data_IF_403855474239
#
_entry.id   IF_403855474239
#
_cell.length_a   1.000
_cell.length_b   1.000
_cell.length_c   1.000
_cell.angle_alpha   90.00
_cell.angle_beta   90.00
_cell.angle_gamma   90.00
#
_symmetry.space_group_name_H-M   'P 1'
#
loop_
_entity.id
_entity.type
_entity.pdbx_description
1 polymer ?
#
# COMPACT_ATOMS: atom_id res chain seq x y z
N UNK A 1 -12.57 15.99 17.53
CA UNK A 1 -11.05 16.53 18.54
C UNK A 1 -10.23 17.43 17.19
N UNK A 2 -10.59 16.76 16.15
CA UNK A 2 -9.52 17.52 15.18
C UNK A 2 -9.95 18.35 14.62
N UNK A 3 -10.76 18.90 14.50
CA UNK A 3 -11.30 20.44 13.70
C UNK A 3 -10.60 21.67 14.73
N UNK A 4 -10.77 21.34 15.83
CA UNK A 4 -9.80 22.35 16.81
C UNK A 4 -8.89 22.80 16.96
N UNK A 5 -7.63 21.48 16.65
CA UNK A 5 -6.49 21.86 15.96
C UNK A 5 -6.67 21.91 14.92
N UNK A 6 -7.24 22.18 13.83
CA UNK A 6 -6.71 22.75 12.45
C UNK A 6 -7.02 24.62 12.82
N UNK A 7 -8.69 24.72 13.30
CA UNK A 7 -8.46 26.16 14.21
C UNK A 7 -7.30 26.49 14.82
N UNK A 8 -6.72 26.09 15.87
CA UNK A 8 -5.34 26.81 16.12
C UNK A 8 -4.32 27.29 15.48
N UNK A 9 -3.72 26.07 14.84
CA UNK A 9 -3.26 25.76 13.19
C UNK A 9 -3.31 27.34 12.35
N UNK A 10 -4.76 27.23 11.94
CA UNK A 10 -5.04 28.70 11.47
C UNK A 10 -5.20 30.39 11.76
N UNK A 11 -4.96 30.16 13.60
CA UNK A 11 -5.23 30.98 14.23
C UNK A 11 -3.78 31.34 14.69
N UNK A 12 -2.54 31.04 14.05
CA UNK A 12 -1.22 30.78 14.36
C UNK A 12 -0.46 31.44 13.14
N UNK A 13 -1.41 31.46 12.07
CA UNK A 13 -0.67 31.65 10.65
C UNK A 13 -0.70 33.35 10.16
N UNK A 14 -0.21 33.83 9.76
CA UNK A 14 0.37 35.46 9.43
C UNK A 14 -0.89 35.46 7.63
N UNK A 15 -0.71 36.63 7.83
CA UNK A 15 -1.81 36.62 6.85
C UNK A 15 -1.44 36.62 5.14
N UNK A 16 -0.02 36.66 5.00
CA UNK A 16 0.83 36.30 3.96
C UNK A 16 0.49 34.40 3.25
N UNK A 17 0.97 33.79 4.91
CA UNK A 17 1.15 32.29 4.67
C UNK A 17 -1.27 31.85 4.34
N UNK A 18 -1.78 32.25 5.61
CA UNK A 18 -3.33 32.39 4.95
C UNK A 18 -3.55 32.89 3.66
N UNK A 19 -2.68 33.58 3.19
CA UNK A 19 -3.20 33.78 1.41
C UNK A 19 -2.63 32.85 0.76
N UNK A 20 -1.62 32.53 0.97
CA UNK A 20 -1.04 31.08 0.66
C UNK A 20 -1.54 29.62 0.45
N UNK A 21 -2.33 29.47 1.85
CA UNK A 21 -2.72 28.04 2.09
C UNK A 21 -4.04 28.13 1.18
N UNK A 22 -5.05 29.24 1.56
CA UNK A 22 -6.57 29.50 0.66
C UNK A 22 -6.26 29.35 -0.69
N UNK A 23 -4.95 29.64 -1.80
CA UNK A 23 -4.41 29.65 -2.99
C UNK A 23 -4.67 28.23 -2.76
N UNK A 24 -4.10 27.41 -2.14
CA UNK A 24 -3.42 25.97 -2.46
C UNK A 24 -4.71 25.26 -2.21
N UNK A 25 -5.66 25.68 -1.70
CA UNK A 25 -7.19 24.91 -1.32
C UNK A 25 -7.95 24.91 -2.39
N UNK A 26 -7.93 26.33 -2.95
CA UNK A 26 -8.27 26.50 -4.46
C UNK A 26 -8.16 25.54 -5.38
N UNK A 27 -6.69 25.42 -5.76
CA UNK A 27 -5.89 24.63 -6.95
C UNK A 27 -6.06 23.39 -6.22
N UNK A 28 -6.42 23.09 -5.48
CA UNK A 28 -6.43 21.20 -5.02
C UNK A 28 -5.11 20.90 -4.83
N UNK A 29 -4.10 21.34 -4.59
CA UNK A 29 -2.99 21.03 -4.52
C UNK A 29 -2.78 20.36 -3.10
N UNK A 30 -3.28 21.00 -2.15
CA UNK A 30 -3.53 20.95 -0.95
C UNK A 30 -3.71 19.44 -0.63
N UNK A 31 -5.05 18.92 -1.34
CA UNK A 31 -5.60 18.08 -1.56
C UNK A 31 -5.14 16.27 -1.99
N UNK A 32 -4.49 17.00 -2.94
CA UNK A 32 -3.58 16.55 -3.63
C UNK A 32 -2.32 15.69 -2.34
N UNK A 33 -1.76 16.67 -1.98
CA UNK A 33 -0.67 15.92 -0.91
C UNK A 33 -1.03 15.31 0.41
N UNK A 34 -2.49 15.65 0.45
CA UNK A 34 -3.05 14.61 1.65
C UNK A 34 -3.38 13.59 0.96
N UNK A 35 -3.60 13.10 0.36
CA UNK A 35 -3.74 12.18 -0.37
C UNK A 35 -2.45 11.13 -1.11
N UNK A 36 -1.60 11.82 -0.94
CA UNK A 36 -0.55 10.89 -1.65
C UNK A 36 0.27 10.42 -0.02
N UNK A 37 -0.14 11.46 1.46
CA UNK A 37 0.46 11.20 1.84
C UNK A 37 -0.13 10.11 3.07
N UNK A 38 -1.32 10.00 2.63
CA UNK A 38 -2.60 8.96 3.19
C UNK A 38 -1.94 7.42 2.02
N UNK A 39 -2.02 8.10 0.97
CA UNK A 39 -1.28 6.36 0.26
C UNK A 39 -0.19 5.96 0.56
N UNK A 40 0.84 7.24 1.05
CA UNK A 40 2.09 6.52 1.58
C UNK A 40 2.19 6.00 2.68
N UNK A 41 0.81 6.43 3.90
CA UNK A 41 0.96 5.59 4.54
C UNK A 41 0.24 3.96 4.89
N UNK A 42 -0.97 4.12 3.84
CA UNK A 42 -1.30 2.63 3.21
C UNK A 42 -0.32 1.90 3.36
N UNK A 43 0.69 2.23 1.95
CA UNK A 43 2.15 1.43 1.59
C UNK A 43 2.74 1.24 2.30
N UNK A 44 3.08 1.82 3.48
CA UNK A 44 4.17 1.61 4.45
C UNK A 44 3.13 0.35 5.15
N UNK A 45 1.66 0.32 5.32
CA UNK A 45 0.77 -0.50 6.52
C UNK A 45 0.98 -2.21 5.70
N UNK A 46 0.92 -1.99 4.61
CA UNK A 46 0.78 -3.32 3.91
C UNK A 46 2.10 -3.55 4.01
N UNK A 47 3.64 -3.63 4.14
CA UNK A 47 4.67 -4.46 4.63
C UNK A 47 4.41 -4.60 6.13
N UNK A 48 3.41 -4.33 6.90
CA UNK A 48 3.44 -4.87 8.25
C UNK A 48 2.64 -6.37 8.91
N UNK A 49 2.17 -6.92 7.77
CA UNK A 49 1.60 -8.21 8.13
C UNK A 49 1.54 -8.95 7.09
N UNK A 50 2.23 -10.47 7.83
CA UNK A 50 2.86 -11.57 6.71
C UNK A 50 1.27 -12.21 6.52
N UNK A 51 0.81 -12.02 4.94
CA UNK A 51 0.07 -12.47 4.68
C UNK A 51 -0.37 -14.56 4.70
N UNK A 52 0.62 -15.12 5.52
CA UNK A 52 0.79 -16.51 5.73
C UNK A 52 0.12 -16.55 7.24
N UNK A 53 1.37 -15.97 8.26
CA UNK A 53 0.78 -16.16 9.71
C UNK A 53 0.09 -15.07 10.24
N UNK A 54 -0.12 -14.05 9.25
CA UNK A 54 -1.02 -12.92 9.89
C UNK A 54 -0.17 -12.35 11.40
N UNK A 55 1.45 -12.52 11.45
CA UNK A 55 2.17 -11.71 12.10
C UNK A 55 2.35 -10.88 11.85
N UNK A 56 2.90 -9.77 12.87
CA UNK A 56 3.62 -8.45 12.06
C UNK A 56 5.08 -8.53 11.70
N UNK A 57 4.96 -8.02 10.59
CA UNK A 57 6.87 -8.04 9.54
C UNK A 57 7.25 -6.86 10.22
N UNK A 58 8.50 -6.73 10.50
CA UNK A 58 9.26 -5.94 11.02
C UNK A 58 10.76 -5.61 9.59
N UNK A 59 11.01 -4.22 9.90
CA UNK A 59 12.33 -3.94 8.17
C UNK A 59 13.03 -4.90 8.04
N UNK A 60 13.32 -6.15 8.62
CA UNK A 60 14.19 -7.05 8.35
C UNK A 60 13.40 -7.91 7.50
N UNK A 61 11.74 -7.83 7.24
CA UNK A 61 10.68 -8.71 6.52
C UNK A 61 11.28 -9.09 5.14
N UNK A 62 11.04 -10.18 4.82
CA UNK A 62 10.98 -10.43 3.24
C UNK A 62 10.19 -10.15 2.86
N UNK A 63 10.49 -9.34 1.37
CA UNK A 63 9.22 -9.10 -0.03
C UNK A 63 9.92 -9.51 -0.90
N UNK A 64 8.32 -10.04 -1.60
CA UNK A 64 7.92 -10.75 -2.78
C UNK A 64 7.21 -9.72 -3.19
N UNK A 65 7.90 -9.26 -4.64
CA UNK A 65 6.80 -8.69 -5.69
C UNK A 65 6.68 -9.44 -6.74
N UNK A 66 5.45 -9.49 -7.79
CA UNK A 66 4.98 -10.26 -8.39
C UNK A 66 4.11 -10.01 -9.63
N UNK A 67 3.81 -10.31 -10.52
CA UNK A 67 2.89 -9.90 -11.51
C UNK A 67 3.21 -9.09 -12.72
N UNK A 68 2.71 -8.70 -13.75
CA UNK A 68 3.15 -8.04 -14.66
C UNK A 68 3.60 -6.27 -14.37
N UNK A 69 4.07 -5.84 -15.70
CA UNK A 69 4.18 -4.92 -15.08
C UNK A 69 3.06 -3.41 -15.52
N UNK A 70 2.99 -2.70 -14.36
CA UNK A 70 1.88 -2.16 -14.24
C UNK A 70 0.40 -2.82 -13.22
N UNK A 71 1.00 -3.93 -13.13
CA UNK A 71 -0.07 -4.84 -11.47
C UNK A 71 0.61 -5.51 -10.67
N UNK A 72 1.94 -5.25 -10.40
CA UNK A 72 3.00 -5.38 -9.30
C UNK A 72 2.11 -5.26 -8.14
N UNK A 73 2.07 -6.43 -7.62
CA UNK A 73 1.69 -7.03 -6.34
C UNK A 73 2.79 -7.06 -5.25
N UNK A 74 2.78 -6.37 -3.82
CA UNK A 74 4.31 -6.58 -2.55
C UNK A 74 3.79 -7.51 -1.65
N UNK A 75 4.23 -8.35 -1.37
CA UNK A 75 4.09 -9.34 -0.07
C UNK A 75 4.99 -9.59 0.99
N UNK A 76 4.62 -9.28 2.10
CA UNK A 76 5.78 -8.87 3.03
C UNK A 76 5.72 -10.13 3.72
N UNK A 77 6.88 -10.91 4.56
CA UNK A 77 6.78 -11.99 5.33
C UNK A 77 7.88 -12.01 6.50
N UNK A 78 6.85 -12.40 7.55
CA UNK A 78 7.62 -12.25 8.80
C UNK A 78 9.59 -13.27 8.29
N UNK A 79 9.59 -14.19 8.63
CA UNK A 79 10.36 -14.97 8.00
C UNK A 79 10.49 -16.11 6.75
N UNK A 80 11.42 -16.81 6.13
CA UNK A 80 11.76 -17.45 5.51
C UNK A 80 10.97 -18.61 5.50
N UNK A 81 9.97 -19.10 6.06
CA UNK A 81 9.21 -20.61 6.34
C UNK A 81 8.10 -19.96 5.54
N UNK A 82 7.83 -18.80 5.91
CA UNK A 82 6.13 -17.95 5.28
C UNK A 82 6.27 -17.88 4.34
N UNK A 83 7.54 -17.24 3.54
CA UNK A 83 7.90 -17.26 2.26
C UNK A 83 7.74 -18.75 1.05
N UNK A 84 8.41 -19.35 1.98
CA UNK A 84 8.70 -20.74 1.35
C UNK A 84 7.63 -21.30 1.15
N UNK A 85 6.51 -21.23 2.06
CA UNK A 85 5.01 -22.06 2.12
C UNK A 85 4.21 -21.04 1.23
N UNK A 86 4.33 -19.55 1.02
CA UNK A 86 3.48 -18.76 -0.37
C UNK A 86 3.96 -19.19 -1.47
N UNK A 87 5.09 -19.48 -2.05
CA UNK A 87 5.33 -19.63 -2.97
C UNK A 87 5.23 -21.19 -3.20
N UNK A 88 4.78 -22.39 -2.48
CA UNK A 88 4.49 -23.39 -2.74
C UNK A 88 3.31 -23.48 -3.05
N UNK A 89 2.44 -23.00 -2.32
CA UNK A 89 0.99 -22.93 -2.61
C UNK A 89 0.63 -22.07 -3.96
N UNK A 90 1.37 -20.62 -4.47
CA UNK A 90 1.29 -20.31 -5.63
C UNK A 90 1.55 -21.03 -6.90
N UNK A 91 2.70 -21.79 -6.83
CA UNK A 91 3.33 -23.27 -7.60
C UNK A 91 1.90 -24.18 -7.84
N UNK A 92 1.29 -24.92 -6.77
CA UNK A 92 -0.06 -25.63 -7.10
C UNK A 92 -1.28 -24.82 -7.18
N UNK A 93 -1.41 -23.69 -7.33
CA UNK A 93 -2.60 -22.93 -8.20
C UNK A 93 -2.41 -22.75 -9.44
N UNK A 94 -0.61 -22.54 -9.47
CA UNK A 94 -0.80 -22.55 -11.38
C UNK A 94 -1.00 -23.47 -11.74
N UNK A 95 -0.52 -24.84 -11.33
CA UNK A 95 -0.63 -26.57 -11.43
C UNK A 95 -2.07 -26.95 -12.15
N UNK A 96 -2.50 -25.71 -11.06
CA UNK A 96 -4.09 -26.51 -10.97
C UNK A 96 -4.60 -25.61 -12.13
N UNK A 97 -4.67 -24.52 -12.57
CA UNK A 97 -5.00 -23.62 -13.74
C UNK A 97 -4.62 -24.27 -15.06
N UNK A 98 -3.33 -24.73 -15.15
CA UNK A 98 -3.26 -25.49 -16.31
C UNK A 98 -4.11 -26.46 -16.47
N UNK A 99 -4.07 -27.34 -15.55
CA UNK A 99 -4.98 -28.98 -15.30
C UNK A 99 -6.26 -28.65 -16.12
N UNK A 100 -6.98 -27.42 -16.04
CA UNK A 100 -7.94 -27.15 -16.30
C UNK A 100 -8.01 -26.38 -17.89
N UNK A 101 -7.31 -26.21 -18.64
CA UNK A 101 -7.44 -26.23 -19.97
C UNK A 101 -8.11 -27.79 -20.50
N UNK A 102 -9.47 -27.56 -21.31
CA UNK A 102 -9.75 -28.06 -21.77
C UNK A 102 -8.46 -28.23 -23.39
N UNK A 103 -7.93 -29.52 -23.78
CA UNK A 103 -6.90 -29.43 -25.38
C UNK A 103 -8.08 -29.07 -26.14
N UNK A 104 -8.02 -28.28 -26.48
CA UNK A 104 -8.33 -27.54 -28.01
C UNK A 104 -8.59 -28.61 -29.06
N UNK A 105 -9.82 -29.01 -29.66
CA UNK A 105 -10.01 -30.03 -30.75
C UNK A 105 -9.49 -29.54 -31.55
N UNK A 106 -9.15 -30.54 -32.62
CA UNK A 106 -8.58 -30.04 -33.77
C UNK A 106 -9.49 -30.16 -34.43
#
# INVERSE_FOLDING_TARGET
MELEKLKRLLNSLGEADLTVMKKDLETGDLARMIEERLRSQQERNINKVCPVCHGETTEDSLTLIFGPAGLKKRASFCATDCLEYFISNLKKQKQESYARRPEDEH
#
